data_IF_127024615442
#
_entry.id   IF_127024615442
#
_cell.length_a   1.000
_cell.length_b   1.000
_cell.length_c   1.000
_cell.angle_alpha   90.00
_cell.angle_beta   90.00
_cell.angle_gamma   90.00
#
_symmetry.space_group_name_H-M   'P 1'
#
loop_
_entity.id
_entity.type
_entity.pdbx_description
1 polymer ?
#
# COMPACT_ATOMS: atom_id res chain seq x y z
N UNK A 1 -1.37 0.67 -9.19
CA UNK A 1 -2.07 -0.46 -8.58
C UNK A 1 -2.59 -0.11 -7.01
N UNK A 2 -3.94 -0.78 -6.66
CA UNK A 2 -4.18 -0.77 -5.78
C UNK A 2 -4.78 -1.71 -4.27
N UNK A 3 -4.55 -1.46 -3.38
CA UNK A 3 -3.98 -2.79 -2.58
C UNK A 3 -5.35 -2.88 -1.56
N UNK A 4 -6.30 -3.78 -1.49
CA UNK A 4 -7.26 -4.14 0.19
C UNK A 4 -6.90 -4.14 1.15
N UNK A 5 -7.02 -3.81 2.35
CA UNK A 5 -6.27 -4.30 3.92
C UNK A 5 -6.11 -5.82 3.84
N UNK A 6 -6.80 -6.73 3.61
CA UNK A 6 -6.71 -7.45 3.95
C UNK A 6 -5.61 -8.36 2.66
N UNK A 7 -4.96 -7.20 1.86
CA UNK A 7 -3.64 -7.94 0.71
C UNK A 7 -2.78 -7.48 1.13
N UNK A 8 -1.52 -8.86 1.40
CA UNK A 8 -0.53 -8.31 2.03
C UNK A 8 0.45 -7.44 0.83
N UNK A 9 1.65 -6.56 1.13
CA UNK A 9 2.58 -6.12 0.07
C UNK A 9 3.60 -7.03 -0.45
N UNK A 10 3.98 -7.70 0.69
CA UNK A 10 5.23 -8.72 0.29
C UNK A 10 5.13 -9.72 -1.11
N UNK A 11 4.14 -10.07 -1.11
CA UNK A 11 4.54 -10.90 -2.62
C UNK A 11 4.78 -9.95 -3.86
N UNK A 12 4.41 -8.57 -3.86
CA UNK A 12 3.97 -7.43 -5.19
C UNK A 12 5.57 -6.86 -4.85
N UNK A 13 6.79 -7.16 -3.99
CA UNK A 13 7.77 -5.89 -3.59
C UNK A 13 8.42 -6.13 -5.41
N UNK A 14 8.56 -7.41 -6.01
CA UNK A 14 8.85 -7.12 -7.40
C UNK A 14 8.86 -6.40 -8.36
N UNK A 15 6.94 -6.46 -8.33
CA UNK A 15 6.52 -5.46 -8.79
C UNK A 15 6.84 -3.57 -9.02
N UNK A 16 7.45 -3.89 -7.65
CA UNK A 16 7.54 -2.35 -7.16
C UNK A 16 7.92 -0.91 -8.21
N UNK A 17 9.22 -1.29 -8.91
CA UNK A 17 9.84 -0.46 -10.06
C UNK A 17 9.10 -0.37 -10.75
N UNK A 18 7.96 -0.49 -11.53
CA UNK A 18 6.82 -0.69 -12.73
C UNK A 18 6.16 0.04 -12.43
N UNK A 19 5.71 0.24 -11.14
CA UNK A 19 5.00 1.49 -10.75
C UNK A 19 5.24 2.95 -10.50
N UNK A 20 4.37 3.66 -11.12
CA UNK A 20 4.51 5.02 -10.24
C UNK A 20 3.61 5.58 -8.79
N UNK A 21 2.88 4.61 -9.24
CA UNK A 21 1.96 4.67 -7.82
C UNK A 21 1.18 3.47 -6.98
N UNK A 22 1.37 3.48 -6.29
CA UNK A 22 0.58 2.22 -5.42
C UNK A 22 -0.21 2.92 -4.58
N UNK A 23 -1.31 2.95 -4.76
CA UNK A 23 -2.56 3.22 -3.32
C UNK A 23 -3.16 1.93 -2.52
N UNK A 24 -2.86 2.33 -1.11
CA UNK A 24 -3.04 1.28 0.17
C UNK A 24 -4.91 1.58 0.12
N UNK A 25 -5.31 0.83 0.93
CA UNK A 25 -7.05 1.21 1.02
C UNK A 25 -7.06 1.13 2.52
N UNK A 26 -7.52 2.07 3.25
CA UNK A 26 -7.57 2.43 4.89
C UNK A 26 -8.83 1.97 5.00
N UNK A 27 -9.66 1.34 4.08
CA UNK A 27 -11.38 0.82 4.34
C UNK A 27 -11.59 -0.07 3.60
N UNK A 28 -12.47 -1.02 3.91
CA UNK A 28 -13.15 -2.10 2.90
C UNK A 28 -13.64 -1.34 1.71
N UNK A 29 -13.32 -2.17 0.19
CA UNK A 29 -13.85 -1.61 -0.69
C UNK A 29 -15.58 -2.11 -1.00
N UNK A 30 -16.23 -0.77 -1.46
CA UNK A 30 -17.37 -0.61 -1.66
C UNK A 30 -18.43 0.87 -1.88
N UNK A 31 -18.13 1.12 -0.15
CA UNK A 31 -19.00 2.77 -0.30
C UNK A 31 -18.04 3.55 0.78
N UNK A 32 -18.65 4.59 0.43
CA UNK A 32 -17.99 5.92 1.14
C UNK A 32 -18.21 6.17 2.65
N UNK A 33 -17.46 6.82 3.29
CA UNK A 33 -17.95 6.92 4.77
C UNK A 33 -17.55 6.05 5.97
N UNK A 34 -17.02 5.14 5.42
CA UNK A 34 -16.42 4.36 6.52
C UNK A 34 -15.50 4.50 7.26
N UNK A 35 -15.32 4.43 8.72
CA UNK A 35 -13.84 4.41 9.52
C UNK A 35 -12.67 4.66 8.93
N UNK A 36 -11.70 4.67 9.13
CA UNK A 36 -10.41 4.44 9.05
C UNK A 36 -9.90 3.25 10.04
N UNK A 37 -9.41 2.42 9.29
CA UNK A 37 -8.63 1.13 10.20
C UNK A 37 -7.49 1.46 9.94
N UNK A 38 -6.80 1.62 11.87
CA UNK A 38 -5.74 1.70 12.12
C UNK A 38 -4.87 0.90 12.08
N UNK A 39 -5.58 -0.76 11.79
CA UNK A 39 -4.16 -1.86 11.41
C UNK A 39 -3.43 -1.70 10.05
N UNK A 40 -3.92 -0.51 9.16
CA UNK A 40 -3.31 0.17 8.47
C UNK A 40 -2.08 0.94 8.08
N UNK A 41 -1.73 1.44 9.34
CA UNK A 41 -0.41 2.13 9.44
C UNK A 41 0.53 1.38 9.24
N UNK A 42 0.83 0.29 9.93
CA UNK A 42 2.27 -0.78 10.20
C UNK A 42 2.26 -1.08 7.91
N UNK A 43 1.59 -1.00 7.60
CA UNK A 43 1.07 -1.72 6.27
C UNK A 43 1.64 -0.06 5.92
N UNK A 44 1.36 0.73 5.38
CA UNK A 44 1.93 1.93 4.92
C UNK A 44 3.38 1.89 5.27
N UNK A 45 3.95 1.99 6.90
CA UNK A 45 5.18 2.06 6.66
C UNK A 45 6.20 0.95 5.87
N UNK A 46 5.42 -0.23 6.53
CA UNK A 46 5.98 -1.65 5.78
C UNK A 46 6.49 -1.14 4.17
N UNK A 47 5.21 -1.05 3.22
CA UNK A 47 5.21 -0.19 2.00
C UNK A 47 6.38 0.76 2.36
N UNK A 48 6.22 1.76 2.95
CA UNK A 48 7.39 2.98 2.53
C UNK A 48 8.87 2.44 2.86
N UNK A 49 9.06 1.45 3.52
CA UNK A 49 10.45 0.54 3.84
C UNK A 49 10.79 0.12 2.95
N UNK A 50 10.33 -0.82 1.90
CA UNK A 50 10.32 -1.68 0.98
C UNK A 50 10.76 -0.77 -0.77
N UNK A 51 9.76 1.02 -0.49
CA UNK A 51 10.37 1.91 -1.55
C UNK A 51 11.74 2.56 -1.26
N UNK A 52 11.85 2.70 -0.20
CA UNK A 52 13.12 3.02 0.35
C UNK A 52 14.38 2.14 -0.21
N UNK A 53 13.79 0.62 0.49
CA UNK A 53 15.18 0.06 0.33
C UNK A 53 15.60 -0.48 -1.12
N UNK A 54 14.27 -0.10 -2.22
CA UNK A 54 14.94 -0.49 -3.63
C UNK A 54 15.02 0.91 -4.59
N UNK A 55 14.89 1.77 -3.42
CA UNK A 55 15.50 3.60 -4.32
C UNK A 55 14.49 3.92 -4.93
N UNK A 56 13.29 3.83 -4.90
CA UNK A 56 12.34 4.26 -5.51
C UNK A 56 11.51 5.46 -5.56
N UNK A 57 11.60 6.27 -6.61
CA UNK A 57 10.46 7.57 -6.77
C UNK A 57 8.76 6.91 -6.62
N UNK A 58 8.05 6.22 -6.35
CA UNK A 58 6.87 5.56 -6.11
C UNK A 58 6.08 6.58 -5.11
N UNK A 59 4.96 7.05 -5.86
CA UNK A 59 3.85 7.71 -4.81
C UNK A 59 3.16 6.65 -4.39
N UNK A 60 2.62 6.80 -2.78
CA UNK A 60 2.34 5.70 -1.63
C UNK A 60 1.56 6.50 -1.42
#
# INVERSE_FOLDING_TARGET
MALKPATPIEPYEDLLPELDMLLIMAVEPGFGGQAFLDIMLPKIRRTRELIRKHGLELWL
#
